data_IF_364512618130
#
_entry.id   IF_364512618130
#
_cell.length_a   1.000
_cell.length_b   1.000
_cell.length_c   1.000
_cell.angle_alpha   90.00
_cell.angle_beta   90.00
_cell.angle_gamma   90.00
#
_symmetry.space_group_name_H-M   'P 1'
#
loop_
_entity.id
_entity.type
_entity.pdbx_description
1 polymer ?
#
# COMPACT_ATOMS: atom_id res chain seq x y z
N UNK A 1 2.25 -0.80 15.87
CA UNK A 1 2.65 -1.09 15.28
C UNK A 1 2.32 -0.18 13.78
N UNK A 2 3.04 -0.63 12.64
CA UNK A 2 2.71 0.14 11.17
C UNK A 2 1.27 -0.29 10.95
N UNK A 3 0.97 -1.73 11.02
CA UNK A 3 -0.80 -1.46 10.35
C UNK A 3 -1.68 -1.03 11.33
N UNK A 4 -0.83 -0.60 12.78
CA UNK A 4 -2.06 0.13 13.39
C UNK A 4 -1.79 1.87 13.01
N UNK A 5 -1.03 2.13 13.26
CA UNK A 5 -0.79 3.30 12.44
C UNK A 5 -1.66 3.86 10.73
N UNK A 6 -1.77 2.50 10.21
CA UNK A 6 -2.66 2.38 9.23
C UNK A 6 -4.25 3.09 9.46
N UNK A 7 -4.34 2.09 10.16
CA UNK A 7 -5.71 2.03 10.78
C UNK A 7 -6.56 3.60 11.41
N UNK A 8 -6.01 4.23 12.11
CA UNK A 8 -5.14 5.52 12.52
C UNK A 8 -5.35 6.59 11.34
N UNK A 9 -4.20 6.16 10.49
CA UNK A 9 -4.55 7.35 9.13
C UNK A 9 -5.68 7.12 8.58
N UNK A 10 -6.08 5.96 8.62
CA UNK A 10 -7.36 5.97 7.52
C UNK A 10 -8.43 6.74 8.06
N UNK A 11 -8.73 6.28 9.54
CA UNK A 11 -10.14 6.79 9.89
C UNK A 11 -10.16 8.22 10.33
N UNK A 12 -9.01 8.70 10.55
CA UNK A 12 -9.04 9.97 10.63
C UNK A 12 -8.99 11.18 9.86
N UNK A 13 -8.37 10.61 8.33
CA UNK A 13 -9.16 11.21 7.02
C UNK A 13 -10.00 10.21 6.44
N UNK A 14 -10.55 9.32 6.52
CA UNK A 14 -11.05 8.93 5.50
C UNK A 14 -12.57 7.67 6.75
N UNK A 15 -12.58 8.60 7.89
CA UNK A 15 -14.15 8.42 8.51
C UNK A 15 -15.22 8.17 8.18
N UNK A 16 -15.53 9.21 7.89
CA UNK A 16 -17.08 9.51 7.08
C UNK A 16 -16.93 8.59 5.79
N UNK A 17 -16.43 7.77 5.44
CA UNK A 17 -16.33 7.46 4.03
C UNK A 17 -17.42 6.00 4.50
N UNK A 18 -18.76 6.16 3.26
CA UNK A 18 -19.78 5.11 3.05
C UNK A 18 -19.23 4.13 1.98
N UNK A 19 -19.60 3.02 2.73
CA UNK A 19 -19.28 1.49 2.40
C UNK A 19 -17.84 0.93 2.66
N UNK A 20 -17.73 -0.31 2.27
CA UNK A 20 -16.51 -1.00 2.79
C UNK A 20 -15.58 -0.34 1.62
N UNK A 21 -14.22 0.15 2.38
CA UNK A 21 -12.73 0.30 1.77
C UNK A 21 -11.98 -0.42 1.64
N UNK A 22 -10.90 -0.42 0.68
CA UNK A 22 -10.31 -1.47 0.64
C UNK A 22 -8.68 -0.86 0.60
N UNK A 23 -7.76 -0.71 1.40
CA UNK A 23 -6.24 0.27 1.43
C UNK A 23 -5.30 -1.47 1.27
N UNK A 24 -4.61 -1.38 -0.23
CA UNK A 24 -3.33 -2.01 -0.41
C UNK A 24 -2.16 -1.35 0.00
N UNK A 25 -1.59 -1.40 0.88
CA UNK A 25 -0.45 -1.57 1.32
C UNK A 25 1.11 -2.21 0.77
N UNK A 26 1.71 -1.55 -0.25
CA UNK A 26 2.26 -2.78 -1.41
C UNK A 26 4.36 -1.96 -1.20
N UNK A 27 4.51 -2.95 -0.23
CA UNK A 27 5.92 -3.03 0.79
C UNK A 27 6.78 -3.74 -0.11
N UNK A 28 8.05 -3.34 -0.19
CA UNK A 28 9.14 -4.91 -0.67
C UNK A 28 8.78 -6.14 -0.47
N UNK A 29 8.62 -6.52 0.15
CA UNK A 29 8.42 -7.85 0.61
C UNK A 29 7.16 -8.54 0.75
N UNK A 30 6.28 -7.63 0.90
CA UNK A 30 4.44 -8.05 1.90
C UNK A 30 3.71 -7.01 1.37
N UNK A 31 2.70 -7.22 0.99
CA UNK A 31 1.65 -6.85 0.72
C UNK A 31 0.18 -6.91 2.11
N UNK A 32 0.52 -5.71 2.53
CA UNK A 32 -0.77 -5.22 3.54
C UNK A 32 -2.20 -5.06 3.36
N UNK A 33 -2.99 -6.11 3.46
CA UNK A 33 -4.58 -5.52 2.83
C UNK A 33 -5.64 -4.99 3.79
N UNK A 34 -6.18 -4.13 3.70
CA UNK A 34 -7.05 -3.54 5.43
C UNK A 34 -8.22 -3.58 4.61
N UNK A 35 -9.24 -3.68 5.05
CA UNK A 35 -10.89 -3.18 5.42
C UNK A 35 -11.34 -2.47 6.10
N UNK A 36 -11.86 -1.63 5.72
CA UNK A 36 -12.48 -0.28 6.25
C UNK A 36 -13.94 -0.79 6.00
N UNK A 37 -14.94 -0.87 7.27
CA UNK A 37 -16.10 -0.56 6.85
C UNK A 37 -16.86 -0.42 7.67
N UNK A 38 -17.63 1.26 8.61
CA UNK A 38 -17.85 1.69 9.54
C UNK A 38 -16.63 1.38 10.99
N UNK A 39 -17.03 0.60 11.85
CA UNK A 39 -16.37 0.58 13.23
C UNK A 39 -15.48 -0.35 12.66
N UNK A 40 -15.89 -1.77 11.43
CA UNK A 40 -15.20 -2.70 11.46
C UNK A 40 -14.02 -2.50 10.50
N UNK A 41 -12.74 -3.43 11.07
CA UNK A 41 -11.34 -2.96 10.37
C UNK A 41 -11.17 -4.31 10.26
N UNK A 42 -10.83 -4.86 9.75
CA UNK A 42 -9.55 -6.36 8.80
C UNK A 42 -8.21 -6.20 8.37
N UNK A 43 -7.51 -6.84 9.00
CA UNK A 43 -6.06 -6.91 8.22
C UNK A 43 -5.43 -8.14 7.82
N UNK A 44 -5.02 -8.35 6.25
CA UNK A 44 -4.13 -9.69 6.32
C UNK A 44 -2.74 -9.32 5.33
N UNK A 45 -1.87 -9.94 5.86
CA UNK A 45 -0.50 -9.83 5.20
C UNK A 45 -0.55 -10.86 4.20
N UNK A 46 0.02 -10.28 2.67
CA UNK A 46 0.13 -11.41 1.47
C UNK A 46 1.74 -11.15 1.32
N UNK A 47 2.46 -12.43 1.23
CA UNK A 47 3.75 -12.42 1.18
C UNK A 47 4.19 -12.44 -0.30
N UNK A 48 3.70 -11.37 -1.12
CA UNK A 48 3.63 -10.82 -2.38
C UNK A 48 4.10 -9.34 -2.27
N UNK A 49 5.34 -8.79 -2.83
CA UNK A 49 5.75 -7.14 -2.52
C UNK A 49 6.56 -7.17 -3.93
N UNK A 50 7.04 -5.87 -3.88
CA UNK A 50 8.02 -5.37 -5.38
C UNK A 50 9.23 -6.25 -5.22
N UNK A 51 9.66 -6.53 -4.04
CA UNK A 51 11.40 -7.59 -4.07
C UNK A 51 10.69 -9.17 -5.07
N UNK A 52 9.64 -9.49 -4.92
CA UNK A 52 8.81 -10.69 -5.80
C UNK A 52 9.35 -10.47 -7.61
N UNK A 53 9.18 -9.17 -8.18
CA UNK A 53 9.53 -9.00 -9.11
C UNK A 53 10.67 -8.79 -9.45
N UNK A 54 11.60 -8.06 -8.55
CA UNK A 54 13.26 -7.76 -8.26
C UNK A 54 13.78 -9.56 -8.75
N UNK A 55 13.63 -10.54 -7.77
CA UNK A 55 13.58 -11.83 -7.43
C UNK A 55 13.54 -12.68 -8.92
N UNK A 56 12.63 -12.99 -9.15
CA UNK A 56 11.95 -13.56 -10.34
C UNK A 56 12.41 -13.03 -11.45
N UNK A 57 12.84 -11.33 -11.72
CA UNK A 57 14.06 -11.12 -12.87
C UNK A 57 15.25 -11.58 -13.26
N UNK A 58 15.63 -11.33 -11.56
CA UNK A 58 17.09 -11.82 -11.00
C UNK A 58 17.36 -12.97 -11.79
N UNK A 59 16.38 -13.71 -10.75
CA UNK A 59 17.04 -15.31 -11.47
C UNK A 59 16.61 -15.49 -13.58
N UNK A 60 15.71 -14.78 -14.10
CA UNK A 60 15.20 -15.13 -15.31
C UNK A 60 16.51 -14.11 -16.45
N UNK A 61 17.10 -13.36 -15.74
CA UNK A 61 18.55 -12.50 -16.45
C UNK A 61 19.62 -13.44 -16.10
N UNK A 62 20.02 -13.87 -15.07
CA UNK A 62 21.24 -14.19 -14.59
C UNK A 62 21.82 -13.12 -13.46
N UNK A 63 21.23 -12.35 -13.36
CA UNK A 63 21.72 -11.12 -12.63
C UNK A 63 21.74 -10.97 -11.48
N UNK A 64 22.71 -9.92 -10.61
CA UNK A 64 22.17 -9.96 -8.74
C UNK A 64 21.29 -9.36 -9.07
N UNK A 65 20.58 -9.52 -7.28
CA UNK A 65 19.51 -9.00 -7.54
C UNK A 65 19.78 -7.53 -7.14
N UNK A 66 20.66 -6.50 -6.62
CA UNK A 66 20.79 -5.29 -7.14
C UNK A 66 20.90 -4.72 -8.22
N UNK A 67 21.40 -5.22 -9.23
CA UNK A 67 21.33 -4.99 -10.43
C UNK A 67 19.63 -5.21 -11.25
N UNK A 68 19.27 -6.12 -10.85
CA UNK A 68 17.78 -6.84 -11.30
C UNK A 68 16.95 -5.14 -10.66
N UNK A 69 16.97 -4.99 -9.10
CA UNK A 69 16.50 -3.88 -8.54
C UNK A 69 16.80 -2.93 -8.98
N UNK A 70 17.68 -2.18 -9.67
CA UNK A 70 18.27 -0.86 -10.21
C UNK A 70 17.11 -0.96 -11.98
N UNK A 71 17.40 -1.53 -12.59
CA UNK A 71 16.47 -2.00 -13.61
C UNK A 71 15.14 -1.45 -13.11
N UNK A 72 14.84 -2.52 -12.37
CA UNK A 72 13.20 -2.78 -12.40
C UNK A 72 13.19 -0.92 -11.45
N UNK A 73 13.59 -0.48 -10.85
CA UNK A 73 13.51 1.27 -10.47
C UNK A 73 13.29 2.00 -11.27
N UNK A 74 14.30 2.09 -13.00
CA UNK A 74 14.63 2.74 -14.08
C UNK A 74 13.54 2.51 -15.51
N UNK A 75 13.26 1.15 -15.19
CA UNK A 75 12.12 0.41 -16.31
C UNK A 75 11.21 -0.54 -16.11
N UNK A 76 10.71 -0.63 -14.99
CA UNK A 76 9.53 -1.26 -14.24
C UNK A 76 8.53 -0.76 -14.31
N UNK A 77 7.50 -2.04 -15.06
CA UNK A 77 6.04 -1.32 -15.51
C UNK A 77 5.35 -2.51 -14.94
N UNK A 78 4.00 -2.86 -14.91
CA UNK A 78 3.16 -4.05 -15.00
C UNK A 78 2.59 -3.60 -16.54
N UNK A 79 3.11 -4.55 -17.18
CA UNK A 79 2.35 -4.95 -18.34
C UNK A 79 1.05 -5.21 -18.21
N UNK A 80 0.46 -4.18 -19.42
CA UNK A 80 -1.07 -4.75 -19.25
C UNK A 80 -1.55 -6.00 -20.59
N UNK A 81 -1.13 -6.31 -21.39
CA UNK A 81 -1.20 -7.28 -22.07
C UNK A 81 -2.04 -6.94 -23.26
N UNK A 82 -2.75 -7.75 -23.90
CA UNK A 82 -3.68 -7.81 -25.52
C UNK A 82 -2.95 -6.86 -25.95
N UNK A 83 -3.62 -5.94 -26.30
CA UNK A 83 -3.13 -4.84 -27.50
C UNK A 83 -2.15 -4.12 -27.05
N UNK A 84 -1.79 -3.70 -25.96
CA UNK A 84 -0.38 -3.03 -25.84
C UNK A 84 0.86 -3.51 -26.72
N UNK A 85 1.56 -2.37 -26.96
CA UNK A 85 2.55 -2.90 -27.84
C UNK A 85 3.30 -3.51 -26.39
N UNK A 86 4.32 -4.35 -26.66
CA UNK A 86 5.39 -4.83 -26.32
C UNK A 86 6.67 -3.47 -25.99
N UNK A 87 7.53 -3.83 -25.05
CA UNK A 87 8.44 -2.57 -24.77
C UNK A 87 9.53 -3.28 -26.26
N UNK A 88 10.30 -2.26 -26.71
CA UNK A 88 11.09 -2.13 -27.49
C UNK A 88 12.72 -2.99 -26.75
N UNK A 89 12.35 -2.52 -25.43
CA UNK A 89 14.13 -2.75 -24.25
C UNK A 89 14.02 -4.23 -23.84
N UNK A 90 14.67 -5.05 -24.14
CA UNK A 90 14.80 -6.65 -23.61
C UNK A 90 13.97 -6.60 -22.44
N UNK A 91 14.91 -5.68 -21.40
CA UNK A 91 14.79 -5.81 -19.98
C UNK A 91 13.43 -4.98 -19.64
N UNK A 92 13.19 -4.23 -20.20
CA UNK A 92 11.90 -3.57 -19.93
C UNK A 92 10.72 -4.54 -20.46
N UNK A 93 10.77 -5.19 -21.40
CA UNK A 93 9.41 -6.13 -22.14
C UNK A 93 9.94 -7.45 -21.13
N UNK A 94 10.81 -7.51 -20.22
CA UNK A 94 11.26 -9.25 -19.42
C UNK A 94 10.48 -8.67 -17.94
N UNK A 95 11.07 -7.63 -17.46
CA UNK A 95 10.07 -6.95 -16.61
C UNK A 95 8.81 -6.59 -16.56
N UNK A 96 8.18 -6.01 -17.21
CA UNK A 96 6.77 -6.06 -17.58
C UNK A 96 6.09 -7.13 -17.34
N UNK A 97 6.26 -7.99 -17.86
CA UNK A 97 5.84 -9.50 -18.72
C UNK A 97 5.58 -10.22 -16.56
N UNK A 98 7.17 -9.97 -16.01
CA UNK A 98 7.58 -10.71 -14.92
C UNK A 98 6.33 -9.85 -13.72
N UNK A 99 6.58 -8.62 -13.29
CA UNK A 99 5.50 -7.66 -12.93
C UNK A 99 3.84 -8.22 -13.28
N UNK A 100 3.72 -8.19 -14.31
CA UNK A 100 1.87 -9.08 -14.61
C UNK A 100 1.54 -9.93 -13.76
N UNK A 101 2.88 -11.25 -14.02
CA UNK A 101 2.34 -12.54 -13.55
C UNK A 101 3.03 -12.29 -12.19
N UNK A 102 3.37 -11.46 -11.51
CA UNK A 102 3.59 -11.21 -9.81
C UNK A 102 2.19 -10.89 -9.22
N UNK A 103 1.53 -9.64 -9.91
CA UNK A 103 0.68 -8.84 -9.73
C UNK A 103 -0.84 -10.06 -9.56
N UNK A 104 -0.10 -10.75 -11.08
CA UNK A 104 -1.63 -11.76 -11.27
C UNK A 104 -1.61 -12.68 -10.01
N UNK A 105 -0.90 -13.23 -9.58
CA UNK A 105 -0.82 -13.99 -8.15
C UNK A 105 -1.09 -13.14 -7.30
N UNK A 106 -0.46 -11.71 -6.93
CA UNK A 106 -1.26 -10.98 -6.17
C UNK A 106 -2.77 -11.16 -5.78
N UNK A 107 -3.36 -10.93 -7.00
CA UNK A 107 -5.12 -10.57 -7.79
C UNK A 107 -5.49 -11.66 -6.80
N UNK A 108 -4.85 -13.00 -7.46
CA UNK A 108 -5.63 -14.52 -6.39
C UNK A 108 -5.79 -14.10 -5.22
N UNK A 109 -4.41 -13.97 -4.17
CA UNK A 109 -4.69 -13.76 -2.85
C UNK A 109 -5.50 -12.67 -2.37
N UNK A 110 -5.92 -11.50 -3.11
CA UNK A 110 -6.62 -10.14 -2.93
C UNK A 110 -8.19 -11.12 -2.76
N UNK A 111 -8.68 -11.50 -3.94
CA UNK A 111 -9.62 -12.25 -4.16
C UNK A 111 -10.12 -13.20 -2.87
N UNK A 112 -9.29 -14.26 -2.72
CA UNK A 112 -9.07 -15.14 -1.23
C UNK A 112 -9.37 -13.97 -0.10
N UNK A 113 -8.76 -13.17 0.14
CA UNK A 113 -8.11 -12.30 1.41
C UNK A 113 -9.90 -11.75 1.48
N UNK A 114 -10.65 -11.38 -0.08
CA UNK A 114 -11.84 -10.52 -0.08
C UNK A 114 -13.34 -11.36 0.39
N UNK A 115 -12.59 -12.40 -0.11
CA UNK A 115 -14.00 -13.96 -0.01
C UNK A 115 -14.20 -13.73 1.89
N UNK A 116 -12.66 -13.70 2.53
CA UNK A 116 -12.53 -14.19 3.42
C UNK A 116 -13.77 -12.89 4.29
N UNK A 117 -12.80 -11.88 4.17
CA UNK A 117 -13.42 -10.70 4.36
C UNK A 117 -14.97 -10.89 4.80
N UNK A 118 -15.61 -11.21 3.47
CA UNK A 118 -17.04 -11.14 3.53
C UNK A 118 -17.47 -12.33 3.94
N UNK A 119 -17.33 -13.83 4.29
CA UNK A 119 -17.69 -14.65 4.44
C UNK A 119 -17.59 -14.82 6.08
N UNK A 120 -16.40 -14.72 6.54
CA UNK A 120 -15.61 -15.11 7.93
C UNK A 120 -15.48 -13.49 8.62
N UNK A 121 -15.90 -12.50 8.20
CA UNK A 121 -15.36 -11.47 8.83
C UNK A 121 -16.90 -10.57 8.82
N UNK A 122 -17.88 -10.99 8.10
CA UNK A 122 -19.11 -10.27 8.04
C UNK A 122 -18.90 -8.85 7.34
N UNK A 123 -18.22 -8.63 6.59
CA UNK A 123 -17.65 -7.31 5.90
C UNK A 123 -18.43 -7.47 4.45
N UNK A 124 -18.79 -6.44 4.04
CA UNK A 124 -19.62 -6.06 2.49
C UNK A 124 -18.45 -5.91 1.64
N UNK A 125 -18.69 -6.18 0.38
CA UNK A 125 -17.64 -6.02 -0.69
C UNK A 125 -17.17 -4.97 -0.80
N UNK A 126 -15.94 -4.32 -0.97
CA UNK A 126 -14.66 -3.31 -0.99
C UNK A 126 -15.51 -2.37 -2.35
N UNK A 127 -16.30 -1.40 -1.88
CA UNK A 127 -16.31 -0.14 -3.44
C UNK A 127 -15.43 0.85 -3.92
N UNK A 128 -13.92 0.38 -3.17
CA UNK A 128 -12.84 1.71 -3.61
C UNK A 128 -12.03 0.90 -2.92
N UNK A 129 -10.84 1.15 -3.93
CA UNK A 129 -9.28 0.39 -3.17
C UNK A 129 -8.37 1.86 -3.09
N UNK A 130 -7.82 1.69 -1.73
CA UNK A 130 -6.19 3.03 -1.86
C UNK A 130 -5.15 2.31 -2.24
N UNK A 131 -4.18 3.04 -2.70
CA UNK A 131 -3.21 2.32 -2.75
C UNK A 131 -2.19 3.17 -1.94
N UNK A 132 -0.75 2.40 -1.39
CA UNK A 132 -0.17 2.97 -0.52
C UNK A 132 1.28 2.20 -0.51
N UNK A 133 2.24 2.78 -0.03
CA UNK A 133 3.53 1.92 0.19
C UNK A 133 4.41 2.48 -1.14
N UNK A 134 5.56 2.38 -1.38
CA UNK A 134 6.52 2.60 -1.93
C UNK A 134 6.43 1.70 -3.86
N UNK A 135 5.93 0.57 -3.65
CA UNK A 135 5.60 -0.44 -4.45
C UNK A 135 4.25 0.43 -5.38
N UNK A 136 3.63 0.68 -4.90
CA UNK A 136 2.18 1.18 -5.58
C UNK A 136 2.53 2.60 -6.83
N UNK A 137 3.58 3.08 -6.63
CA UNK A 137 4.12 4.20 -7.68
C UNK A 137 4.65 3.10 -9.52
N UNK A 138 4.62 1.95 -9.18
CA UNK A 138 4.48 1.44 -10.91
C UNK A 138 4.09 1.18 -11.36
N UNK A 139 4.76 1.96 -12.54
CA UNK A 139 3.95 2.85 -13.71
C UNK A 139 2.67 1.33 -14.24
N UNK A 140 1.55 1.15 -14.52
CA UNK A 140 0.39 0.58 -14.80
C UNK A 140 -0.35 0.24 -14.08
N UNK A 141 0.42 -0.29 -12.58
CA UNK A 141 -0.07 -0.66 -11.90
C UNK A 141 -1.57 -0.78 -11.32
N UNK A 142 -1.92 0.46 -10.98
CA UNK A 142 -3.69 1.07 -11.09
C UNK A 142 -4.37 0.76 -11.98
N UNK A 143 -3.80 0.25 -13.15
CA UNK A 143 -4.90 0.41 -14.30
C UNK A 143 -4.70 -0.96 -14.09
N UNK A 144 -4.09 -2.24 -14.25
CA UNK A 144 -3.95 -3.48 -13.87
C UNK A 144 -4.85 -3.68 -13.14
N UNK A 145 -5.06 -3.42 -11.41
CA UNK A 145 -5.73 -3.35 -10.47
C UNK A 145 -7.41 -2.53 -10.57
N UNK A 146 -7.39 -1.87 -11.55
CA UNK A 146 -9.28 -1.58 -12.03
C UNK A 146 -9.47 -2.15 -12.61
N UNK A 147 -8.85 -2.90 -13.59
CA UNK A 147 -8.92 -4.01 -14.59
C UNK A 147 -9.52 -5.09 -13.90
N UNK A 148 -8.43 -6.07 -12.57
CA UNK A 148 -8.49 -6.95 -12.44
C UNK A 148 -9.53 -6.86 -10.98
N UNK A 149 -10.11 -5.58 -10.74
CA UNK A 149 -10.70 -5.61 -9.30
C UNK A 149 -12.09 -5.18 -9.71
N UNK A 150 -12.45 -4.54 -10.81
CA UNK A 150 -13.66 -3.89 -11.03
C UNK A 150 -14.01 -2.74 -10.62
N UNK A 151 -12.85 -2.23 -9.63
CA UNK A 151 -13.30 -1.13 -8.80
C UNK A 151 -12.81 0.13 -9.01
N UNK A 152 -13.18 1.26 -8.19
CA UNK A 152 -11.75 2.64 -8.58
C UNK A 152 -10.77 2.10 -7.39
N UNK A 153 -9.83 2.84 -8.25
CA UNK A 153 -8.30 2.48 -7.48
C UNK A 153 -7.81 4.20 -7.31
N UNK A 154 -7.57 4.47 -6.28
CA UNK A 154 -6.71 5.68 -5.82
C UNK A 154 -6.01 5.40 -4.84
N UNK A 155 -4.89 6.99 -5.10
CA UNK A 155 -3.66 6.61 -3.77
C UNK A 155 -4.33 7.41 -2.38
N UNK A 156 -4.07 6.76 -1.30
CA UNK A 156 -4.13 7.05 -0.31
C UNK A 156 -3.66 8.72 -0.16
N UNK A 157 -4.59 9.20 0.35
CA UNK A 157 -4.02 10.97 0.92
C UNK A 157 -4.12 10.74 2.15
N UNK A 158 -3.17 10.61 2.99
CA UNK A 158 -2.81 10.84 4.70
C UNK A 158 -2.97 12.12 4.95
N UNK A 159 -3.29 13.20 4.46
CA UNK A 159 -3.29 14.60 4.66
C UNK A 159 -4.43 15.58 4.68
N UNK A 160 -5.47 14.43 4.27
CA UNK A 160 -7.15 15.35 4.21
C UNK A 160 -7.30 16.05 5.49
N UNK A 161 -6.99 15.41 6.53
CA UNK A 161 -7.25 16.25 7.43
C UNK A 161 -6.52 16.99 8.29
N UNK A 162 -5.17 17.34 7.58
CA UNK A 162 -3.77 17.92 7.85
C UNK A 162 -3.32 19.31 7.12
N UNK A 163 -3.32 20.68 7.97
CA UNK A 163 -3.06 21.09 7.72
C UNK A 163 -1.75 21.44 7.28
N UNK A 164 -1.31 21.80 5.90
CA UNK A 164 0.36 21.44 5.51
C UNK A 164 0.65 23.03 5.53
N UNK A 165 2.07 23.17 6.00
CA UNK A 165 2.65 24.80 6.22
C UNK A 165 3.00 24.95 4.72
N UNK A 166 2.99 25.55 4.00
CA UNK A 166 3.53 25.65 2.23
C UNK A 166 4.50 26.39 2.50
N UNK A 167 4.89 27.33 3.32
CA UNK A 167 6.24 27.91 3.65
C UNK A 167 7.49 27.24 4.24
N UNK A 168 7.18 26.08 4.61
CA UNK A 168 8.09 25.21 5.41
C UNK A 168 8.12 23.94 4.05
N UNK A 169 7.24 23.64 3.21
CA UNK A 169 6.96 22.35 2.75
C UNK A 169 6.66 22.45 1.35
N UNK A 170 7.35 21.98 0.60
CA UNK A 170 7.40 21.59 -0.77
C UNK A 170 6.08 20.76 -1.21
N UNK A 171 5.05 20.86 -1.76
CA UNK A 171 3.67 20.49 -2.11
C UNK A 171 3.69 19.98 -2.70
N UNK A 172 4.39 20.44 -3.76
CA UNK A 172 4.61 19.49 -5.20
C UNK A 172 5.41 18.33 -5.19
N UNK A 173 6.17 18.23 -4.13
CA UNK A 173 7.20 17.20 -3.75
C UNK A 173 6.61 16.45 -3.27
N UNK A 174 5.76 16.61 -2.21
CA UNK A 174 4.93 15.70 -1.34
C UNK A 174 3.76 15.01 -2.08
N UNK A 175 2.96 15.46 -3.00
CA UNK A 175 1.94 15.02 -3.52
C UNK A 175 2.84 13.98 -4.10
N UNK A 176 3.64 14.21 -4.90
CA UNK A 176 4.18 13.10 -5.28
C UNK A 176 5.06 11.86 -4.62
N UNK A 177 4.79 11.80 -3.17
CA UNK A 177 5.10 10.66 -2.22
C UNK A 177 4.39 10.29 -1.35
N UNK A 178 3.42 11.48 -1.14
CA UNK A 178 2.00 11.70 -0.04
C UNK A 178 1.66 10.56 0.09
N UNK A 179 1.48 9.66 -0.39
CA UNK A 179 0.89 7.80 -0.41
C UNK A 179 1.59 7.20 0.24
N UNK A 180 2.94 7.35 0.63
CA UNK A 180 3.50 6.61 1.60
C UNK A 180 3.87 6.81 2.56
N UNK A 181 3.23 8.30 3.26
CA UNK A 181 3.36 8.66 4.73
C UNK A 181 2.23 8.38 5.75
N UNK A 182 1.21 7.48 5.29
CA UNK A 182 0.40 7.21 6.22
C UNK A 182 0.29 6.76 7.59
N UNK A 183 1.53 5.96 7.46
CA UNK A 183 1.90 5.09 8.61
C UNK A 183 2.56 6.51 9.60
N UNK A 184 3.33 7.27 8.64
CA UNK A 184 4.37 8.09 9.94
C UNK A 184 2.96 9.31 10.27
N UNK A 185 1.57 9.39 9.31
CA UNK A 185 0.96 10.30 9.44
C UNK A 185 0.47 9.55 10.39
N UNK A 186 -0.57 8.50 10.64
CA UNK A 186 -0.76 7.60 11.20
C UNK A 186 -0.64 7.43 13.16
N UNK A 187 0.81 7.65 12.96
CA UNK A 187 1.79 7.70 14.71
C UNK A 187 1.67 8.89 14.85
N UNK A 188 1.73 10.16 14.44
CA UNK A 188 1.84 11.48 14.93
C UNK A 188 0.23 12.03 15.25
N UNK A 189 -0.40 11.37 14.59
CA UNK A 189 -2.03 12.11 15.23
C UNK A 189 -1.84 11.58 16.75
N UNK A 190 -1.54 10.55 16.86
CA UNK A 190 -2.25 10.01 18.34
C UNK A 190 -1.37 10.63 19.29
N UNK A 191 -0.99 12.11 19.26
CA UNK A 191 -0.58 12.96 20.29
C UNK A 191 -1.44 13.93 19.95
N UNK A 192 -2.25 14.33 18.66
CA UNK A 192 -3.03 15.00 18.72
C UNK A 192 -5.05 14.77 18.34
N UNK A 193 -5.29 13.76 18.37
CA UNK A 193 -6.17 13.08 18.33
C UNK A 193 -6.85 11.74 18.99
N UNK A 194 -7.93 11.30 19.30
CA UNK A 194 -8.56 9.93 19.66
C UNK A 194 -8.18 9.12 18.66
N UNK A 195 -7.43 8.70 18.58
CA UNK A 195 -7.28 7.07 17.88
C UNK A 195 -7.45 5.75 18.58
N UNK A 196 -8.75 4.87 17.52
CA UNK A 196 -9.04 3.45 17.86
C UNK A 196 -7.77 2.90 18.06
N UNK A 197 -7.08 2.81 17.73
CA UNK A 197 -6.10 1.99 18.08
C UNK A 197 -4.81 2.48 18.83
N UNK A 198 -4.56 2.43 20.12
CA UNK A 198 -3.47 2.83 20.79
C UNK A 198 -3.01 1.73 21.29
N UNK A 199 -2.03 1.37 20.85
CA UNK A 199 -0.90 0.19 21.17
C UNK A 199 0.67 0.63 21.72
N UNK A 200 0.87 0.67 22.59
CA UNK A 200 2.10 1.02 23.09
C UNK A 200 3.13 -0.49 23.44
N UNK A 201 3.87 -0.93 22.39
CA UNK A 201 4.97 -1.62 22.87
C UNK A 201 6.04 -2.07 23.69
N UNK A 202 5.89 -0.43 24.17
CA UNK A 202 7.65 -0.13 24.88
C UNK A 202 7.14 -0.67 26.73
N UNK A 203 8.36 -1.32 26.84
CA UNK A 203 8.00 -1.67 28.31
C UNK A 203 8.01 -1.18 29.45
N UNK A 204 6.93 -1.28 30.39
CA UNK A 204 6.18 -0.63 31.65
C UNK A 204 7.64 0.65 32.52
N UNK A 205 8.75 -0.20 32.09
CA UNK A 205 9.95 0.95 32.80
C UNK A 205 9.98 1.96 31.84
N UNK A 206 10.02 1.74 30.38
CA UNK A 206 10.01 2.75 29.55
C UNK A 206 9.04 3.68 29.72
N UNK A 207 7.89 3.34 29.70
CA UNK A 207 6.82 4.09 29.71
C UNK A 207 6.69 5.14 31.11
N UNK A 208 7.33 4.71 32.15
CA UNK A 208 7.28 5.33 33.46
C UNK A 208 8.04 6.96 33.44
N UNK A 209 9.01 7.01 32.37
CA UNK A 209 10.20 7.18 32.43
C UNK A 209 9.35 8.77 31.30
N UNK A 210 8.27 8.15 30.26
CA UNK A 210 7.77 9.07 29.25
C UNK A 210 6.85 9.80 30.06
N UNK A 211 6.26 9.56 31.22
CA UNK A 211 5.17 10.24 31.89
C UNK A 211 5.36 10.87 32.85
N UNK A 212 6.63 10.73 33.23
CA UNK A 212 7.53 11.88 34.46
C UNK A 212 8.12 12.88 34.07
N UNK A 213 7.97 12.70 32.06
CA UNK A 213 9.05 14.55 31.27
C UNK A 213 8.08 15.02 30.83
N UNK A 214 6.68 14.43 31.54
CA UNK A 214 5.64 15.68 30.41
C UNK A 214 4.82 16.29 32.51
#
# INVERSE_FOLDING_TARGET
TAQAAMVNAFRYNYGDVDGCSMVLDIGAKTTHVLFFEGEKFFIRTINIGANSITQEFATETKMRFSQAEEIKLQKGLVGLGGAYAEPEDPHEAAISKIARQVMTRMHVQLKQTMQFWQKQQGGSNPVRVFLHGGAAIMPYLPEFLAEKLQMPIEYFNPFIGVDIDQDTVDVAELEKVGHTFGRIVGLAIREVANCPLEMNLMPGTARIQQDGDR
#
